data_IF_600367636495
#
_entry.id   IF_600367636495
#
_cell.length_a   1.000
_cell.length_b   1.000
_cell.length_c   1.000
_cell.angle_alpha   90.00
_cell.angle_beta   90.00
_cell.angle_gamma   90.00
#
_symmetry.space_group_name_H-M   'P 1'
#
loop_
_entity.id
_entity.type
_entity.pdbx_description
1 polymer ?
#
# COMPACT_ATOMS: atom_id res chain seq x y z
N UNK A 1 -18.42 -28.67 -29.21
CA UNK A 1 -18.48 -27.28 -29.09
C UNK A 1 -17.87 -27.36 -28.06
N UNK A 2 -16.59 -26.92 -28.00
CA UNK A 2 -15.82 -26.21 -26.79
C UNK A 2 -15.83 -24.58 -27.27
N UNK A 3 -16.30 -23.66 -26.84
CA UNK A 3 -15.91 -22.34 -26.49
C UNK A 3 -15.27 -21.94 -25.82
N UNK A 4 -14.30 -21.03 -26.71
CA UNK A 4 -12.88 -20.50 -25.93
C UNK A 4 -13.64 -19.50 -25.43
N UNK A 5 -13.37 -19.21 -24.14
CA UNK A 5 -13.69 -17.80 -23.33
C UNK A 5 -12.44 -17.20 -23.80
N UNK A 6 -13.04 -16.20 -24.34
CA UNK A 6 -12.10 -14.83 -24.43
C UNK A 6 -11.49 -14.03 -23.24
N UNK A 7 -10.89 -14.22 -22.57
CA UNK A 7 -10.28 -13.91 -21.40
C UNK A 7 -10.16 -12.30 -21.68
N UNK A 8 -11.14 -11.33 -21.53
CA UNK A 8 -10.38 -9.81 -21.89
C UNK A 8 -9.49 -9.61 -20.51
N UNK A 9 -8.43 -8.81 -21.49
CA UNK A 9 -7.65 -8.30 -20.15
C UNK A 9 -8.52 -7.24 -19.24
N UNK A 10 -9.08 -7.69 -18.39
CA UNK A 10 -9.31 -6.75 -17.20
C UNK A 10 -7.98 -5.17 -17.12
N UNK A 11 -8.54 -4.12 -17.81
CA UNK A 11 -7.41 -3.35 -17.44
C UNK A 11 -7.12 -2.62 -15.99
N UNK A 12 -5.64 -2.39 -15.82
CA UNK A 12 -5.28 -1.83 -14.03
C UNK A 12 -6.13 -0.48 -14.09
N UNK A 13 -6.53 -0.21 -12.74
CA UNK A 13 -7.61 0.87 -12.45
C UNK A 13 -6.53 2.01 -11.77
N UNK A 14 -6.00 3.05 -12.40
CA UNK A 14 -5.11 4.39 -11.28
C UNK A 14 -5.66 4.69 -10.34
N UNK A 15 -5.09 4.57 -9.06
CA UNK A 15 -5.43 5.14 -8.07
C UNK A 15 -4.66 6.10 -7.58
N UNK A 16 -5.12 7.24 -6.81
CA UNK A 16 -4.03 8.30 -6.82
C UNK A 16 -4.68 8.83 -5.04
N UNK A 17 -3.52 9.15 -4.47
CA UNK A 17 -3.26 10.06 -3.58
C UNK A 17 -3.29 11.69 -3.20
N UNK A 18 -4.49 12.23 -3.75
CA UNK A 18 -3.72 13.88 -4.12
C UNK A 18 -2.57 14.74 -3.41
N UNK A 19 -3.11 14.44 -2.23
CA UNK A 19 -2.40 15.34 -1.34
C UNK A 19 -1.22 15.37 -1.33
N UNK A 20 -0.81 13.96 -1.46
CA UNK A 20 1.20 13.58 -1.42
C UNK A 20 1.24 13.32 -3.04
N UNK A 21 0.83 13.66 -3.86
CA UNK A 21 0.57 13.02 -5.81
C UNK A 21 1.40 11.80 -5.79
N UNK A 22 0.73 11.01 -4.82
CA UNK A 22 0.99 9.47 -4.83
C UNK A 22 0.00 8.79 -5.51
N UNK A 23 0.56 8.24 -6.61
CA UNK A 23 -0.36 7.39 -7.52
C UNK A 23 0.19 5.71 -7.58
N UNK A 24 -0.33 4.68 -7.91
CA UNK A 24 -0.55 3.21 -7.95
C UNK A 24 -1.27 2.62 -8.71
N UNK A 25 -1.32 1.29 -9.57
CA UNK A 25 -2.44 1.10 -10.58
C UNK A 25 -2.79 -0.18 -9.31
N UNK A 26 -4.12 -0.43 -9.22
CA UNK A 26 -5.25 -0.91 -8.61
C UNK A 26 -5.23 -2.29 -9.88
N UNK A 27 -4.66 -3.36 -9.61
CA UNK A 27 -5.29 -4.58 -9.88
C UNK A 27 -6.47 -4.66 -10.33
N UNK A 28 -7.02 -5.60 -11.39
CA UNK A 28 -8.16 -6.27 -11.75
C UNK A 28 -8.63 -7.02 -10.49
N UNK A 29 -10.86 -6.94 -10.31
CA UNK A 29 -11.00 -7.39 -9.06
C UNK A 29 -10.62 -7.23 -8.19
N UNK A 30 -10.10 -5.90 -7.48
CA UNK A 30 -9.72 -5.61 -6.31
C UNK A 30 -10.79 -4.42 -6.50
N UNK A 31 -12.36 -4.39 -5.39
CA UNK A 31 -12.55 -3.22 -5.55
C UNK A 31 -12.53 -2.53 -4.28
N UNK A 32 -12.64 -1.27 -4.36
CA UNK A 32 -12.60 0.03 -3.40
C UNK A 32 -13.61 -0.54 -2.45
N UNK A 33 -12.72 -1.24 -0.65
CA UNK A 33 -13.58 -1.51 0.33
C UNK A 33 -13.64 -0.10 1.02
N UNK A 34 -12.89 0.89 1.42
CA UNK A 34 -12.51 1.81 2.34
C UNK A 34 -12.06 2.85 1.30
N UNK A 35 -12.54 4.08 1.93
CA UNK A 35 -11.52 5.58 1.67
C UNK A 35 -11.36 6.07 3.29
N UNK A 36 -10.52 6.90 3.36
CA UNK A 36 -10.54 7.74 4.56
C UNK A 36 -11.15 8.86 4.59
N UNK A 37 -11.47 9.82 5.52
CA UNK A 37 -12.35 11.20 5.07
C UNK A 37 -11.65 12.17 5.34
N UNK A 38 -10.64 11.91 4.99
CA UNK A 38 -9.18 12.95 4.83
C UNK A 38 -8.54 12.84 3.50
N UNK A 39 -9.46 11.76 2.73
CA UNK A 39 -8.31 11.41 1.95
C UNK A 39 -7.36 10.83 1.28
N UNK A 40 -6.23 10.69 2.60
CA UNK A 40 -5.07 10.07 2.71
C UNK A 40 -4.55 8.71 2.75
N UNK A 41 -5.73 7.64 2.97
CA UNK A 41 -5.45 6.63 2.76
C UNK A 41 -6.93 6.21 2.00
N UNK A 42 -6.81 4.58 1.61
CA UNK A 42 -7.83 3.60 0.67
C UNK A 42 -7.36 1.88 1.03
N UNK A 43 -8.64 1.37 1.36
CA UNK A 43 -8.38 -0.13 1.02
C UNK A 43 -9.49 -0.68 -0.07
N UNK A 44 -8.74 -1.70 -0.61
CA UNK A 44 -8.97 -2.47 -1.59
C UNK A 44 -9.04 -4.00 -1.31
N UNK A 45 -10.14 -4.46 -1.67
CA UNK A 45 -10.10 -6.26 -1.93
C UNK A 45 -10.66 -7.04 -3.07
N UNK A 46 -9.78 -7.84 -3.15
CA UNK A 46 -10.68 -8.93 -3.96
C UNK A 46 -11.37 -10.18 -3.93
N UNK A 47 -11.87 -10.75 -4.69
CA UNK A 47 -12.77 -11.26 -4.40
C UNK A 47 -12.50 -12.73 -3.38
N UNK A 48 -11.21 -13.15 -3.47
CA UNK A 48 -10.71 -14.26 -2.11
C UNK A 48 -9.85 -13.87 -1.13
N UNK A 49 -10.59 -12.37 -1.01
CA UNK A 49 -10.08 -11.53 0.20
C UNK A 49 -8.88 -11.05 0.41
N UNK A 50 -8.15 -11.12 -0.15
CA UNK A 50 -6.99 -10.19 -0.50
C UNK A 50 -7.05 -8.89 0.20
N UNK A 51 -5.92 -7.89 0.50
CA UNK A 51 -6.34 -6.71 0.62
C UNK A 51 -5.29 -5.42 0.50
N UNK A 52 -5.10 -4.51 -0.49
CA UNK A 52 -4.40 -4.35 -0.88
C UNK A 52 -4.88 -2.63 -0.42
N UNK A 53 -3.99 -1.52 0.39
CA UNK A 53 -4.20 -0.76 1.40
C UNK A 53 -2.95 -0.03 0.86
N UNK A 54 -3.15 1.65 0.97
CA UNK A 54 -2.30 2.49 0.86
C UNK A 54 -2.77 3.93 2.51
N UNK A 55 -1.92 4.30 2.65
CA UNK A 55 -1.89 5.27 3.43
C UNK A 55 -0.81 6.46 3.47
N UNK A 56 -0.85 7.38 3.05
CA UNK A 56 0.42 8.39 4.15
C UNK A 56 -0.46 9.17 5.09
N UNK A 57 0.78 9.72 5.28
CA UNK A 57 0.84 11.11 6.50
C UNK A 57 2.15 11.96 6.30
N UNK A 58 1.83 13.18 6.98
CA UNK A 58 3.19 13.84 7.20
C UNK A 58 4.47 13.11 7.77
N UNK A 59 5.48 13.36 7.54
CA UNK A 59 7.01 13.08 8.11
C UNK A 59 7.43 13.98 9.30
N UNK A 60 6.32 15.25 9.26
CA UNK A 60 6.90 16.33 9.91
C UNK A 60 7.10 16.20 11.06
N UNK A 61 6.61 14.93 11.90
CA UNK A 61 6.37 14.50 13.57
C UNK A 61 6.84 13.80 13.53
N UNK A 62 8.11 12.95 12.89
CA UNK A 62 8.81 12.04 12.96
C UNK A 62 9.42 11.58 11.87
N UNK A 63 10.79 11.28 11.97
CA UNK A 63 11.00 10.33 11.08
C UNK A 63 11.20 9.46 10.43
N UNK A 64 11.05 9.19 8.77
CA UNK A 64 10.38 8.16 8.15
C UNK A 64 10.53 6.24 8.77
N UNK A 65 12.19 6.34 9.02
CA UNK A 65 12.48 4.81 9.55
C UNK A 65 11.99 4.84 10.94
N UNK A 66 12.05 5.64 11.72
CA UNK A 66 11.59 5.40 12.95
C UNK A 66 9.78 4.85 13.18
N UNK A 67 8.86 5.28 12.27
CA UNK A 67 7.75 5.03 11.78
C UNK A 67 7.79 3.76 11.09
N UNK A 68 8.52 3.35 10.12
CA UNK A 68 8.58 1.81 9.48
C UNK A 68 8.59 1.06 11.09
N UNK A 69 9.89 1.16 11.62
CA UNK A 69 10.01 0.46 12.80
C UNK A 69 9.47 0.28 13.65
N UNK A 70 8.27 1.28 14.18
CA UNK A 70 7.41 1.23 15.17
C UNK A 70 6.34 0.28 14.47
N UNK A 71 5.60 0.32 12.95
CA UNK A 71 4.77 -0.55 12.15
C UNK A 71 5.15 -1.72 12.36
N UNK A 72 6.51 -2.17 12.16
CA UNK A 72 7.15 -3.35 12.34
C UNK A 72 7.07 -4.18 14.04
N UNK A 73 7.12 -3.27 14.48
CA UNK A 73 7.58 -3.96 16.44
C UNK A 73 5.91 -3.88 16.11
N UNK A 74 4.95 -2.96 15.65
CA UNK A 74 3.19 -3.33 16.71
C UNK A 74 2.70 -4.94 15.06
N UNK A 75 3.14 -5.08 14.84
CA UNK A 75 2.54 -6.19 13.58
C UNK A 75 3.25 -7.29 14.19
N UNK A 76 4.64 -7.23 14.34
CA UNK A 76 5.43 -8.97 15.28
C UNK A 76 4.38 -9.05 16.45
N UNK A 77 4.05 -7.82 17.33
CA UNK A 77 3.07 -8.27 18.41
C UNK A 77 2.02 -9.15 18.06
N UNK A 78 1.47 -8.46 17.20
CA UNK A 78 0.39 -9.44 16.39
C UNK A 78 0.45 -10.56 15.66
N UNK A 79 1.60 -10.82 15.62
CA UNK A 79 2.08 -12.77 15.36
C UNK A 79 2.77 -12.35 13.83
N UNK A 80 3.21 -11.28 13.86
CA UNK A 80 3.88 -11.35 12.17
C UNK A 80 4.98 -11.72 12.05
N UNK A 81 5.84 -12.66 11.23
CA UNK A 81 7.09 -13.22 11.00
C UNK A 81 7.31 -12.49 9.81
N UNK A 82 7.83 -11.26 10.21
CA UNK A 82 8.99 -10.45 9.06
C UNK A 82 10.19 -11.43 8.65
N UNK A 83 10.07 -11.89 7.52
CA UNK A 83 11.46 -13.21 6.73
C UNK A 83 12.61 -11.96 5.65
N UNK A 84 11.88 -10.75 5.30
CA UNK A 84 12.82 -10.26 4.47
C UNK A 84 12.34 -8.69 4.93
N UNK A 85 13.87 -7.81 5.15
CA UNK A 85 13.73 -6.53 5.46
C UNK A 85 14.59 -5.96 4.87
N UNK A 86 14.36 -4.75 4.28
CA UNK A 86 15.38 -3.76 3.74
C UNK A 86 14.62 -2.37 4.07
N UNK A 87 15.24 -1.32 4.71
CA UNK A 87 14.92 -0.55 5.62
C UNK A 87 15.71 0.37 5.60
N UNK A 88 15.69 2.11 4.86
CA UNK A 88 16.45 3.48 4.74
C UNK A 88 15.48 4.35 5.14
N UNK A 89 16.56 5.53 5.27
CA UNK A 89 15.80 6.64 5.93
C UNK A 89 14.56 7.34 4.64
N UNK A 90 14.51 6.63 4.03
CA UNK A 90 13.46 7.15 2.53
C UNK A 90 12.54 6.19 2.31
N UNK A 91 12.87 4.75 2.16
CA UNK A 91 12.51 4.00 1.53
C UNK A 91 12.49 2.77 2.43
N UNK A 92 11.31 1.73 2.38
CA UNK A 92 11.60 0.57 3.23
C UNK A 92 10.36 -0.34 2.37
N UNK A 93 11.30 -1.78 2.46
CA UNK A 93 10.52 -3.16 1.46
C UNK A 93 10.43 -3.88 2.67
N UNK A 94 9.50 -4.67 3.03
CA UNK A 94 9.47 -5.70 4.17
C UNK A 94 8.29 -6.87 3.59
N UNK A 95 8.55 -8.07 3.91
CA UNK A 95 7.64 -9.13 3.91
C UNK A 95 7.83 -10.14 5.22
N UNK A 96 6.33 -10.56 5.51
CA UNK A 96 6.61 -11.30 6.43
C UNK A 96 4.75 -12.41 6.25
N UNK A 97 5.12 -13.12 7.42
CA UNK A 97 3.66 -14.75 7.58
C UNK A 97 3.77 -14.45 8.39
N UNK A 98 2.00 -15.05 8.24
CA UNK A 98 1.36 -14.95 9.47
C UNK A 98 0.13 -16.27 9.38
N UNK A 99 0.02 -17.36 9.94
CA UNK A 99 -0.37 -18.21 9.76
C UNK A 99 -0.18 -18.83 7.95
N UNK A 100 -1.61 -18.69 7.26
CA UNK A 100 -1.63 -18.63 5.72
C UNK A 100 -1.49 -17.70 4.82
N UNK A 101 -0.88 -16.54 5.95
CA UNK A 101 -1.29 -14.90 5.16
C UNK A 101 0.10 -14.17 4.90
N UNK A 102 0.70 -13.91 3.18
CA UNK A 102 1.59 -12.70 3.66
C UNK A 102 0.83 -11.80 3.20
N UNK A 103 2.46 -10.87 3.70
CA UNK A 103 2.34 -9.42 3.93
C UNK A 103 3.16 -9.13 3.55
N UNK A 104 2.84 -8.05 2.08
CA UNK A 104 4.18 -7.51 1.35
C UNK A 104 3.89 -5.92 1.72
N UNK A 105 5.12 -5.15 2.24
CA UNK A 105 4.75 -3.99 2.62
C UNK A 105 6.22 -3.13 1.54
N UNK A 106 5.82 -1.81 0.83
CA UNK A 106 6.61 -0.78 0.80
C UNK A 106 6.15 0.44 1.04
N UNK A 107 6.92 1.18 1.58
CA UNK A 107 6.97 2.56 2.24
C UNK A 107 8.03 3.28 1.29
N UNK A 108 7.57 4.45 0.83
CA UNK A 108 8.83 5.76 0.46
C UNK A 108 8.26 6.98 1.29
N UNK A 109 9.18 8.30 0.96
CA UNK A 109 9.04 9.15 1.46
C UNK A 109 8.63 9.77 -0.27
N UNK A 110 7.41 11.06 -0.18
CA UNK A 110 7.65 11.51 -1.13
C UNK A 110 7.78 13.13 -1.10
N UNK A 111 8.71 13.49 -1.84
CA UNK A 111 8.69 15.03 -2.13
C UNK A 111 7.39 15.90 -2.36
N UNK A 112 7.31 16.87 -1.13
CA UNK A 112 6.17 17.82 -1.18
C UNK A 112 6.13 18.42 -2.70
N UNK A 113 5.08 18.16 -3.66
CA UNK A 113 5.24 18.88 -4.68
C UNK A 113 4.94 20.39 -4.28
N UNK A 114 6.13 21.47 -4.69
CA UNK A 114 5.78 22.30 -4.19
C UNK A 114 4.69 23.43 -4.93
N UNK A 115 3.73 24.11 -4.00
CA UNK A 115 2.59 24.79 -4.58
C UNK A 115 3.24 25.72 -5.93
N UNK A 116 2.63 25.78 -6.92
CA UNK A 116 3.26 26.76 -8.21
C UNK A 116 3.30 28.07 -7.79
N UNK A 117 4.42 28.67 -7.44
CA UNK A 117 4.41 30.19 -7.51
C UNK A 117 3.66 30.64 -8.16
N UNK A 118 2.43 31.49 -7.78
CA UNK A 118 2.02 32.38 -8.83
C UNK A 118 2.19 33.50 -7.92
#
# INVERSE_FOLDING_TARGET
MFSFAQAGAQEWQQFGIERFGFVFDVPPEFELLHRSKDGDGAAFQSPDGALLAVWGTDVAESDFLPQVKKQISQDEKEGWKFIYRRLTREWASYSGIKDDQIRCVRGITVAAIAPPCF
#
